data_IF_467626072453
#
_entry.id   IF_467626072453
#
_cell.length_a   1.000
_cell.length_b   1.000
_cell.length_c   1.000
_cell.angle_alpha   90.00
_cell.angle_beta   90.00
_cell.angle_gamma   90.00
#
_symmetry.space_group_name_H-M   'P 1'
#
loop_
_entity.id
_entity.type
_entity.pdbx_description
1 polymer ?
#
# COMPACT_ATOMS: atom_id res chain seq x y z
N UNK A 1 33.33 7.87 9.04
CA UNK A 1 31.66 8.23 9.76
C UNK A 1 30.72 7.12 8.68
N UNK A 2 30.08 6.01 9.77
CA UNK A 2 29.28 5.07 8.79
C UNK A 2 27.79 6.22 9.01
N UNK A 3 27.05 6.09 7.90
CA UNK A 3 25.98 6.57 7.98
C UNK A 3 24.73 5.71 8.60
N UNK A 4 24.61 6.17 9.60
CA UNK A 4 23.29 5.31 10.79
C UNK A 4 22.09 4.95 9.72
N UNK A 5 22.03 3.38 9.26
CA UNK A 5 20.49 3.39 8.94
C UNK A 5 19.73 3.92 9.69
N UNK A 6 18.77 4.79 9.64
CA UNK A 6 17.77 5.02 10.35
C UNK A 6 16.71 4.13 10.01
N UNK A 7 16.22 2.91 10.76
CA UNK A 7 15.44 2.07 10.22
C UNK A 7 13.79 3.02 9.88
N UNK A 8 13.91 2.73 8.94
CA UNK A 8 12.67 3.17 8.11
C UNK A 8 11.95 2.92 8.79
N UNK A 9 10.84 3.38 9.83
CA UNK A 9 9.88 2.50 10.04
C UNK A 9 8.73 2.62 9.35
N UNK A 10 8.54 1.55 8.65
CA UNK A 10 7.84 1.53 7.34
C UNK A 10 6.66 0.94 8.54
N UNK A 11 5.34 1.89 8.06
CA UNK A 11 3.81 2.40 8.69
C UNK A 11 3.40 0.62 9.41
N UNK A 12 2.85 0.45 10.60
CA UNK A 12 2.17 -0.64 10.58
C UNK A 12 1.10 -0.76 9.36
N UNK A 13 1.10 -2.36 9.02
CA UNK A 13 -0.10 -3.03 8.06
C UNK A 13 -1.57 -2.12 7.92
N UNK A 14 -1.64 -2.18 9.21
CA UNK A 14 -3.32 -1.10 9.09
C UNK A 14 -3.35 0.15 8.49
N UNK A 15 -2.33 0.76 8.57
CA UNK A 15 -2.12 2.10 8.40
C UNK A 15 -1.98 1.97 6.68
N UNK A 16 -0.83 1.13 6.35
CA UNK A 16 -0.71 0.97 4.76
C UNK A 16 -2.05 0.24 3.90
N UNK A 17 -2.63 -0.19 4.95
CA UNK A 17 -4.38 -0.75 4.19
C UNK A 17 -5.03 0.55 3.97
N UNK A 18 -5.36 1.43 4.82
CA UNK A 18 -6.17 2.50 4.97
C UNK A 18 -5.00 3.56 3.96
N UNK A 19 -4.31 3.93 3.78
CA UNK A 19 -3.46 4.58 2.80
C UNK A 19 -4.06 4.28 1.37
N UNK A 20 -3.38 2.72 1.12
CA UNK A 20 -3.89 2.17 -0.14
C UNK A 20 -5.24 2.82 -0.38
N UNK A 21 -5.99 2.32 0.41
CA UNK A 21 -7.22 2.30 0.10
C UNK A 21 -7.74 4.07 -0.30
N UNK A 22 -7.22 4.86 0.63
CA UNK A 22 -7.37 6.22 0.03
C UNK A 22 -7.18 6.29 -1.03
N UNK A 23 -6.28 6.19 -1.65
CA UNK A 23 -5.51 5.96 -3.33
C UNK A 23 -6.60 5.44 -4.43
N UNK A 24 -6.20 4.34 -4.19
CA UNK A 24 -7.20 3.22 -4.78
C UNK A 24 -8.81 4.20 -5.03
N UNK A 25 -9.60 4.41 -3.82
CA UNK A 25 -10.56 5.52 -4.13
C UNK A 25 -10.63 6.78 -4.75
N UNK A 26 -9.79 7.48 -4.23
CA UNK A 26 -8.96 8.82 -4.79
C UNK A 26 -9.06 9.03 -6.77
N UNK A 27 -8.43 7.47 -7.13
CA UNK A 27 -8.26 6.96 -8.37
C UNK A 27 -9.16 6.44 -9.34
N UNK A 28 -9.95 6.28 -8.60
CA UNK A 28 -11.81 5.41 -9.26
C UNK A 28 -12.56 6.48 -9.38
N UNK A 29 -12.74 7.44 -8.29
CA UNK A 29 -13.53 8.35 -8.08
C UNK A 29 -13.40 9.48 -9.40
N UNK A 30 -12.61 9.49 -10.48
CA UNK A 30 -11.69 10.19 -11.38
C UNK A 30 -12.00 9.71 -12.37
N UNK A 31 -13.12 8.62 -12.72
CA UNK A 31 -14.05 8.14 -14.08
C UNK A 31 -12.58 7.89 -14.77
N UNK A 32 -12.67 8.00 -15.65
CA UNK A 32 -11.84 7.55 -17.39
C UNK A 32 -10.32 7.21 -16.48
N UNK A 33 -9.94 6.40 -16.32
CA UNK A 33 -8.06 6.04 -15.89
C UNK A 33 -7.79 5.53 -17.38
N UNK A 34 -6.41 7.06 -16.93
CA UNK A 34 -5.49 7.09 -18.25
C UNK A 34 -4.29 5.73 -17.74
N UNK A 35 -3.14 5.33 -19.25
CA UNK A 35 -2.67 4.17 -19.00
C UNK A 35 -1.65 4.59 -17.72
N UNK A 36 -1.35 5.53 -16.94
CA UNK A 36 -0.17 5.73 -16.33
C UNK A 36 -1.36 5.66 -14.61
N UNK A 37 -2.20 5.74 -14.38
CA UNK A 37 -3.56 5.81 -13.78
C UNK A 37 -4.09 4.28 -13.21
N UNK A 38 -4.05 3.44 -14.65
CA UNK A 38 -3.98 2.18 -14.34
C UNK A 38 -2.79 1.54 -13.51
N UNK A 39 -1.79 2.13 -14.19
CA UNK A 39 -0.43 1.36 -13.66
C UNK A 39 -0.38 1.72 -11.92
N UNK A 40 -0.17 2.96 -11.33
CA UNK A 40 -0.77 3.80 -10.22
C UNK A 40 -1.72 2.62 -9.21
N UNK A 41 -3.11 2.79 -9.96
CA UNK A 41 -4.22 2.22 -9.45
C UNK A 41 -3.78 0.16 -8.83
N UNK A 42 -2.95 -0.17 -10.05
CA UNK A 42 -2.37 -1.94 -9.62
C UNK A 42 -1.22 -1.38 -8.98
N UNK A 43 -0.58 -0.74 -8.63
CA UNK A 43 0.33 -0.10 -7.79
C UNK A 43 -0.35 -0.54 -5.94
N UNK A 44 -1.04 0.26 -5.85
CA UNK A 44 -2.04 0.51 -4.83
C UNK A 44 -2.75 -0.64 -4.23
N UNK A 45 -3.24 -1.14 -5.36
CA UNK A 45 -4.07 -2.78 -4.82
C UNK A 45 -3.40 -3.75 -4.74
N UNK A 46 -1.59 -3.65 -4.98
CA UNK A 46 -1.00 -4.85 -4.82
C UNK A 46 -0.60 -4.26 -3.15
N UNK A 47 -0.37 -3.46 -2.59
CA UNK A 47 0.58 -2.66 -1.61
C UNK A 47 -0.82 -2.95 -0.35
N UNK A 48 -2.43 -2.93 -0.94
CA UNK A 48 -3.71 -2.85 -0.28
C UNK A 48 -3.33 -4.97 0.23
N UNK A 49 -3.72 -5.64 -1.00
CA UNK A 49 -3.68 -7.58 -1.02
C UNK A 49 -2.01 -7.29 0.34
N UNK A 50 -0.97 -6.91 0.04
CA UNK A 50 0.30 -7.05 0.84
C UNK A 50 -0.14 -6.81 2.41
N UNK A 51 -0.52 -5.49 2.12
CA UNK A 51 -1.23 -5.42 4.06
C UNK A 51 -2.23 -5.80 4.35
N UNK A 52 -3.44 -6.31 3.67
CA UNK A 52 -4.13 -7.10 4.14
C UNK A 52 -3.71 -8.53 4.54
N UNK A 53 -2.84 -9.21 3.78
CA UNK A 53 -2.39 -10.68 4.17
C UNK A 53 -1.39 -10.33 5.10
N UNK A 54 -0.64 -9.53 5.99
CA UNK A 54 0.17 -9.43 6.77
C UNK A 54 -1.02 -9.67 8.04
N UNK A 55 -1.90 -8.84 7.82
CA UNK A 55 -3.05 -8.73 9.00
C UNK A 55 -3.78 -9.84 9.30
N UNK A 56 -4.03 -10.69 8.20
CA UNK A 56 -4.69 -11.87 8.38
C UNK A 56 -3.99 -13.17 8.31
N UNK A 57 -3.17 -13.18 8.04
CA UNK A 57 -2.23 -14.43 7.90
C UNK A 57 -1.94 -14.66 9.45
N UNK A 58 -2.47 -15.53 9.80
CA UNK A 58 -1.86 -16.58 10.81
C UNK A 58 -0.72 -16.42 10.93
N UNK A 59 0.10 -15.91 12.27
CA UNK A 59 1.80 -16.51 13.05
C UNK A 59 1.41 -18.01 12.40
N UNK A 60 2.47 -17.73 12.06
CA UNK A 60 2.76 -19.69 11.21
C UNK A 60 3.46 -19.73 12.52
N UNK A 61 2.67 -20.60 12.90
CA UNK A 61 3.45 -21.32 14.18
C UNK A 61 3.67 -22.87 13.93
#
# INVERSE_FOLDING_TARGET
MSPTSEPVVSPAPAGRLEHAQAEIRRLTERGQLSAVDRLELARWQRMWLAAWREMVAPAAA
#
